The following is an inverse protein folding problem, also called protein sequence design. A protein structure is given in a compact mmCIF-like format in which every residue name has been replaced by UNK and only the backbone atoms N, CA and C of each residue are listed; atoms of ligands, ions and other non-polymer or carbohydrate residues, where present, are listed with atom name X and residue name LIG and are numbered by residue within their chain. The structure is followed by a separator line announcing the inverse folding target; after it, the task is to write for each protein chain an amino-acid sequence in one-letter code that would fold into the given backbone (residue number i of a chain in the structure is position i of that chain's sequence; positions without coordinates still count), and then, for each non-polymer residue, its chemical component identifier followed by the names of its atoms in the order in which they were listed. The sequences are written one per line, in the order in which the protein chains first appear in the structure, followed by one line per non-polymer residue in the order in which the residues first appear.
data_IF_748193526653
#
_entry.id   IF_748193526653
#
_cell.length_a   1.000
_cell.length_b   1.000
_cell.length_c   1.000
_cell.angle_alpha   90.00
_cell.angle_beta   90.00
_cell.angle_gamma   90.00
#
_symmetry.space_group_name_H-M   'P 1'
#
loop_
_entity.id
_entity.type
_entity.pdbx_description
1 polymer ?
#
# COMPACT_ATOMS: atom_id res chain seq x y z
N UNK A 1 3.14 1.45 -20.23
CA UNK A 1 2.79 1.67 -19.59
C UNK A 1 2.68 2.67 -19.21
N UNK A 2 2.05 2.63 -18.34
CA UNK A 2 1.82 3.28 -17.98
C UNK A 2 2.43 3.22 -16.65
N UNK A 3 3.59 4.26 -16.83
CA UNK A 3 3.68 4.51 -15.40
C UNK A 3 2.64 4.86 -14.96
N UNK A 4 3.11 4.48 -13.88
CA UNK A 4 1.91 5.05 -12.59
C UNK A 4 2.38 5.56 -12.08
N UNK A 5 2.24 6.80 -12.16
CA UNK A 5 2.45 7.99 -10.74
C UNK A 5 2.62 7.48 -9.47
N UNK A 6 2.11 6.19 -9.45
CA UNK A 6 2.01 5.75 -7.48
C UNK A 6 3.50 6.14 -6.98
N UNK A 7 3.15 6.34 -5.83
CA UNK A 7 4.64 6.39 -5.09
C UNK A 7 4.52 5.06 -3.90
N UNK A 8 4.71 4.13 -5.00
CA UNK A 8 4.82 3.19 -3.91
C UNK A 8 6.35 2.92 -2.70
N UNK A 9 6.25 3.19 -1.98
CA UNK A 9 7.38 3.05 -1.38
C UNK A 9 7.70 1.56 -0.83
N UNK A 10 8.89 1.16 -0.66
CA UNK A 10 9.93 -0.27 -0.28
C UNK A 10 8.97 -0.88 0.73
N UNK A 11 8.30 -1.66 0.34
CA UNK A 11 7.16 -3.32 0.84
C UNK A 11 8.39 -4.38 1.42
N UNK A 12 8.20 -4.45 2.52
CA UNK A 12 8.71 -5.79 3.13
C UNK A 12 7.75 -7.06 2.71
N UNK A 13 7.99 -8.23 2.21
CA UNK A 13 7.27 -9.58 1.93
C UNK A 13 6.03 -10.07 2.59
N UNK A 14 5.92 -9.68 3.65
CA UNK A 14 4.60 -9.60 4.17
C UNK A 14 3.38 -8.56 3.71
N UNK A 15 4.19 -7.50 3.98
CA UNK A 15 3.27 -6.25 3.22
C UNK A 15 3.02 -6.55 1.60
N UNK A 16 4.02 -7.11 1.04
CA UNK A 16 3.54 -7.28 -0.33
C UNK A 16 2.59 -8.39 -0.39
N UNK A 17 2.78 -9.31 0.36
CA UNK A 17 1.57 -10.23 0.57
C UNK A 17 0.24 -9.94 1.01
N UNK A 18 0.14 -8.71 1.85
CA UNK A 18 -0.81 -8.75 1.81
C UNK A 18 -2.08 -7.96 0.81
N UNK A 19 -1.02 -6.70 0.53
CA UNK A 19 -1.07 -6.19 -0.44
C UNK A 19 -1.55 -6.99 -1.62
N UNK A 20 -0.69 -7.68 -2.60
CA UNK A 20 -1.31 -8.88 -3.04
C UNK A 20 -2.82 -9.88 -2.96
N UNK A 21 -2.64 -10.24 -1.82
CA UNK A 21 -3.79 -11.19 -1.96
C UNK A 21 -5.03 -10.22 -1.40
N UNK A 22 -4.75 -9.37 -0.70
CA UNK A 22 -6.35 -8.38 -0.39
C UNK A 22 -6.19 -7.23 -1.65
N UNK A 23 -5.85 -6.62 -2.04
CA UNK A 23 -5.69 -5.68 -2.79
C UNK A 23 -5.55 -5.28 -4.42
N UNK A 24 -4.59 -6.34 -4.31
CA UNK A 24 -3.91 -6.39 -5.71
C UNK A 24 -2.59 -5.83 -6.07
N UNK A 25 -2.82 -4.31 -5.90
CA UNK A 25 -1.38 -3.80 -5.94
C UNK A 25 -1.99 -2.38 -5.34
N UNK A 26 -1.10 -1.50 -5.21
CA UNK A 26 -0.57 -0.43 -4.49
C UNK A 26 -1.64 0.03 -4.88
N UNK A 27 -2.04 0.61 -6.21
CA UNK A 27 -2.68 1.66 -6.59
C UNK A 27 -4.41 1.15 -6.41
N UNK A 28 -4.79 0.16 -5.56
CA UNK A 28 -5.94 -0.67 -5.34
C UNK A 28 -5.80 -0.27 -3.78
N UNK A 29 -4.99 -0.31 -3.14
CA UNK A 29 -4.55 -0.43 -1.91
C UNK A 29 -5.31 0.75 -1.32
N UNK A 30 -4.45 1.95 -2.01
CA UNK A 30 -4.64 3.43 -1.75
C UNK A 30 -6.23 3.79 -2.01
N UNK A 31 -6.91 3.33 -3.18
CA UNK A 31 -8.29 3.76 -3.66
C UNK A 31 -9.38 3.22 -2.67
N UNK A 32 -8.84 2.00 -1.84
CA UNK A 32 -9.78 1.39 -0.87
C UNK A 32 -9.53 1.74 0.18
N UNK A 33 -9.05 3.13 0.53
CA UNK A 33 -8.76 3.69 1.95
C UNK A 33 -9.14 5.16 1.25
N UNK A 34 -9.48 5.60 -0.02
CA UNK A 34 -9.85 7.11 -0.11
C UNK A 34 -8.32 7.52 -0.70
N UNK A 35 -7.76 7.10 -0.76
CA UNK A 35 -6.39 7.59 -0.45
C UNK A 35 -5.67 8.30 -2.00
N UNK A 36 -4.97 8.93 -2.57
CA UNK A 36 -4.10 8.94 -3.60
C UNK A 36 -2.51 8.94 -4.12
N UNK A 37 -2.48 7.63 -4.64
CA UNK A 37 -1.26 6.85 -4.91
C UNK A 37 -0.08 7.70 -5.61
N UNK A 38 -0.54 8.68 -5.98
CA UNK A 38 0.32 9.92 -6.07
C UNK A 38 0.75 11.03 -5.58
N UNK A 39 0.10 11.34 -4.54
CA UNK A 39 -0.32 12.04 -3.20
C UNK A 39 0.48 11.71 -2.13
N UNK A 40 2.01 12.37 -2.08
CA UNK A 40 2.85 12.23 -1.29
C UNK A 40 2.70 11.75 0.50
N UNK A 41 1.80 12.62 0.68
CA UNK A 41 1.19 12.58 2.34
C UNK A 41 0.26 11.36 2.20
N UNK A 42 -0.68 11.03 0.87
CA UNK A 42 -1.72 10.08 1.69
C UNK A 42 -0.83 8.77 1.00
N UNK A 43 0.16 8.49 0.19
CA UNK A 43 1.11 7.88 0.07
C UNK A 43 1.51 7.33 1.21
N UNK A 44 2.27 7.95 2.38
CA UNK A 44 3.05 8.15 3.49
C UNK A 44 1.80 7.33 4.48
N UNK A 45 0.52 7.64 4.44
CA UNK A 45 -0.49 7.41 5.40
C UNK A 45 -1.26 5.42 5.09
N UNK A 46 -1.18 5.35 3.58
CA UNK A 46 -1.08 4.33 3.05
C UNK A 46 -0.21 3.41 3.47
N UNK A 47 0.84 3.70 3.71
CA UNK A 47 2.60 2.72 4.24
C UNK A 47 2.39 2.32 5.51
N UNK A 48 1.92 3.42 5.96
CA UNK A 48 1.45 3.80 7.82
C UNK A 48 0.43 2.46 7.71
N UNK A 49 -0.91 2.42 7.18
CA UNK A 49 -2.03 1.61 7.25
C UNK A 49 -1.38 -0.02 6.81
N UNK A 50 -0.73 0.20 6.07
CA UNK A 50 0.00 -0.57 5.87
C UNK A 50 0.87 -2.10 6.29
N UNK A 51 1.64 -1.27 7.25
CA UNK A 51 2.50 -1.98 8.43
C UNK A 51 1.94 -2.41 9.53
N UNK A 52 0.57 -1.34 9.54
CA UNK A 52 0.02 -2.00 10.89
C UNK A 52 -0.79 -3.14 10.62
N UNK A 53 -1.45 -3.19 9.14
CA UNK A 53 -1.75 -4.86 9.01
C UNK A 53 -0.52 -5.76 9.48
N UNK A 54 0.53 -5.49 8.71
CA UNK A 54 1.63 -6.55 8.68
C UNK A 54 1.85 -7.06 10.47
N UNK A 55 2.09 -5.84 11.03
CA UNK A 55 2.22 -5.81 12.05
C UNK A 55 1.37 -6.87 13.02
N UNK A 56 -0.32 -6.35 13.09
CA UNK A 56 -0.66 -7.18 13.57
C UNK A 56 -0.99 -8.73 13.13
N UNK A 57 -0.62 -9.12 11.59
CA UNK A 57 -0.86 -10.45 11.20
C UNK A 57 0.66 -11.14 11.80
N UNK A 58 1.66 -10.60 12.51
CA UNK A 58 2.50 -11.22 12.65
C UNK A 58 2.40 -11.89 14.29
N UNK A 59 2.00 -12.56 15.04
CA UNK A 59 1.37 -12.92 15.61
C UNK A 59 2.43 -13.77 16.02
#
# INVERSE_FOLDING_TARGET
MPATNALQPPLTNKERKILKSGFGDWTNFCASYGLKPWDRDDAAEAKAILEAMARQGEE
#
